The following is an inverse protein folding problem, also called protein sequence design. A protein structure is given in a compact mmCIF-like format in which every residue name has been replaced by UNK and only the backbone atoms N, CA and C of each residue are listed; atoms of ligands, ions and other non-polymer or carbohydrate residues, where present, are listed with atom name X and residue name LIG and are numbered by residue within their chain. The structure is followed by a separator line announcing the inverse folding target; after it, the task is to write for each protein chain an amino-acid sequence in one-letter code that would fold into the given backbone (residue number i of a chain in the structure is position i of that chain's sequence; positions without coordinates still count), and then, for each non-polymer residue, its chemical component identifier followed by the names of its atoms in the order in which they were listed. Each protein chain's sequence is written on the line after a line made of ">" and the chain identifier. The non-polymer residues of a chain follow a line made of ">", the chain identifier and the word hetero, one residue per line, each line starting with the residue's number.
data_IF_318244212983
#
_entry.id   IF_318244212983
#
_cell.length_a   1.000
_cell.length_b   1.000
_cell.length_c   1.000
_cell.angle_alpha   90.00
_cell.angle_beta   90.00
_cell.angle_gamma   90.00
#
_symmetry.space_group_name_H-M   'P 1'
#
loop_
_entity.id
_entity.type
_entity.pdbx_description
1 polymer ?
#
# COMPACT_ATOMS: atom_id res chain seq x y z
N UNK A 1 23.74 -33.59 15.87
CA UNK A 1 22.50 -32.99 16.25
C UNK A 1 22.78 -31.46 16.49
N UNK A 2 22.51 -30.50 15.36
CA UNK A 2 22.04 -29.37 16.10
C UNK A 2 20.62 -29.03 14.91
N UNK A 3 19.65 -28.74 15.52
CA UNK A 3 18.39 -28.52 15.40
C UNK A 3 18.37 -27.12 15.03
N UNK A 4 17.99 -27.19 13.89
CA UNK A 4 17.93 -26.15 12.94
C UNK A 4 16.10 -25.72 13.27
N UNK A 5 15.97 -25.02 14.06
CA UNK A 5 14.80 -24.69 14.24
C UNK A 5 14.07 -23.83 12.90
N UNK A 6 12.98 -24.21 12.30
CA UNK A 6 12.34 -23.27 11.54
C UNK A 6 11.20 -22.28 12.20
N UNK A 7 12.41 -21.09 12.32
CA UNK A 7 10.68 -20.28 12.73
C UNK A 7 9.51 -20.26 11.93
N UNK A 8 8.31 -20.01 11.89
CA UNK A 8 7.44 -20.13 11.23
C UNK A 8 6.98 -18.11 10.33
N UNK A 9 6.87 -18.14 9.14
CA UNK A 9 6.74 -16.82 8.93
C UNK A 9 5.81 -15.60 9.45
N UNK A 10 6.34 -14.93 10.33
CA UNK A 10 6.11 -13.67 10.93
C UNK A 10 6.16 -13.45 12.41
N UNK A 11 7.08 -14.70 12.53
CA UNK A 11 7.61 -14.39 14.18
C UNK A 11 8.72 -13.24 14.09
N UNK A 12 9.17 -12.71 15.61
CA UNK A 12 10.11 -11.77 16.23
C UNK A 12 11.38 -12.15 14.91
N UNK A 13 11.92 -13.17 15.24
CA UNK A 13 13.11 -13.56 14.39
C UNK A 13 13.35 -13.92 12.96
N UNK A 14 11.74 -14.08 12.38
CA UNK A 14 11.28 -14.15 11.19
C UNK A 14 10.03 -13.47 10.36
N UNK A 15 10.07 -12.02 10.40
CA UNK A 15 9.04 -11.08 10.74
C UNK A 15 8.51 -11.15 8.90
N UNK A 16 7.31 -11.06 8.45
CA UNK A 16 7.26 -10.63 6.96
C UNK A 16 7.71 -9.73 6.43
N UNK A 17 8.07 -10.16 5.09
CA UNK A 17 9.05 -9.00 4.19
C UNK A 17 8.23 -7.76 3.91
N UNK A 18 8.51 -7.18 4.63
CA UNK A 18 7.89 -5.53 4.50
C UNK A 18 8.15 -5.63 2.93
N UNK A 19 6.75 -4.86 2.71
CA UNK A 19 7.31 -4.03 0.74
C UNK A 19 8.14 -3.10 1.33
N UNK A 20 9.15 -2.35 1.09
CA UNK A 20 9.53 -1.45 0.66
C UNK A 20 8.71 -0.39 0.31
N UNK A 21 9.35 0.67 1.45
CA UNK A 21 8.57 1.94 1.35
C UNK A 21 8.86 2.77 0.05
N UNK A 22 7.93 3.19 -0.92
CA UNK A 22 8.24 3.54 -2.48
C UNK A 22 9.25 4.56 -2.53
N UNK A 23 9.91 4.89 -1.23
CA UNK A 23 10.93 5.52 -1.77
C UNK A 23 12.43 5.05 -2.13
N UNK A 24 12.78 3.72 -1.40
CA UNK A 24 13.62 2.51 -1.44
C UNK A 24 13.32 1.85 -2.93
N UNK A 25 12.69 2.04 -3.44
CA UNK A 25 12.14 1.42 -5.07
C UNK A 25 13.01 2.00 -5.83
N UNK A 26 14.03 1.37 -6.32
CA UNK A 26 14.87 1.67 -7.19
C UNK A 26 14.14 1.39 -8.74
N UNK A 27 14.18 1.72 -9.93
CA UNK A 27 13.71 1.88 -11.20
C UNK A 27 13.87 0.85 -11.50
N UNK A 28 14.27 -0.68 -11.03
CA UNK A 28 14.26 -2.24 -11.56
C UNK A 28 13.42 -2.80 -9.92
N UNK A 29 12.71 -3.92 -10.35
CA UNK A 29 12.32 -4.60 -9.49
C UNK A 29 13.80 -5.44 -8.35
N UNK A 30 14.89 -4.76 -8.22
CA UNK A 30 15.76 -5.51 -7.39
C UNK A 30 16.19 -4.91 -6.11
N UNK A 31 16.42 -4.92 -4.95
CA UNK A 31 16.28 -4.26 -3.69
C UNK A 31 17.45 -5.07 -3.07
N UNK A 32 17.96 -4.50 -1.98
CA UNK A 32 19.07 -4.98 -1.27
C UNK A 32 18.45 -5.44 -0.06
N UNK A 33 18.63 -6.39 0.17
CA UNK A 33 18.20 -7.14 1.83
C UNK A 33 18.73 -8.15 2.13
N UNK A 34 18.77 -8.11 4.01
CA UNK A 34 19.77 -8.80 4.36
C UNK A 34 21.35 -8.82 3.96
N UNK A 35 21.55 -7.66 3.07
CA UNK A 35 23.18 -7.73 2.29
C UNK A 35 23.26 -8.13 1.60
N UNK A 36 21.89 -8.78 0.67
CA UNK A 36 22.07 -9.47 -0.56
C UNK A 36 20.81 -8.89 -1.33
N UNK A 37 21.46 -9.15 -3.01
CA UNK A 37 20.81 -8.49 -4.25
C UNK A 37 19.21 -9.04 -4.37
N UNK A 38 17.76 -8.97 -4.21
CA UNK A 38 17.07 -9.87 -4.20
C UNK A 38 15.88 -9.29 -5.07
N UNK A 39 14.78 -9.71 -5.77
CA UNK A 39 13.93 -9.35 -6.65
C UNK A 39 12.55 -9.25 -6.08
N UNK A 40 11.93 -8.48 -7.03
CA UNK A 40 10.21 -8.57 -6.53
C UNK A 40 9.62 -8.92 -7.70
N UNK A 41 8.70 -10.34 -7.73
CA UNK A 41 8.50 -10.89 -8.51
C UNK A 41 6.68 -10.53 -8.33
N UNK A 42 5.95 -9.77 -7.73
CA UNK A 42 4.47 -9.70 -7.26
C UNK A 42 4.05 -10.07 -6.59
N UNK A 43 4.71 -11.18 -5.74
CA UNK A 43 4.42 -12.00 -4.80
C UNK A 43 4.94 -12.30 -3.23
N UNK A 44 6.36 -12.38 -3.69
CA UNK A 44 7.41 -12.30 -3.28
C UNK A 44 9.35 -11.76 -3.22
N UNK A 45 9.95 -11.72 -2.48
CA UNK A 45 11.41 -11.13 -2.77
C UNK A 45 12.31 -12.62 -2.84
N UNK A 46 12.62 -12.81 -4.33
CA UNK A 46 13.02 -13.52 -4.40
C UNK A 46 14.56 -13.55 -5.02
N UNK A 47 15.76 -14.28 -4.53
CA UNK A 47 17.03 -14.03 -5.37
C UNK A 47 17.43 -14.16 -6.42
N UNK A 48 18.53 -13.66 -6.93
CA UNK A 48 19.09 -13.84 -7.89
C UNK A 48 18.73 -14.95 -8.82
N UNK A 49 19.12 -16.41 -8.13
CA UNK A 49 19.36 -17.24 -8.93
C UNK A 49 17.95 -17.66 -8.94
N UNK A 50 17.10 -18.08 -8.08
CA UNK A 50 15.62 -18.01 -7.81
C UNK A 50 14.72 -16.89 -9.00
N UNK A 51 15.28 -15.66 -9.18
CA UNK A 51 14.48 -15.04 -10.74
C UNK A 51 14.89 -16.00 -12.15
N UNK A 52 16.73 -15.91 -12.36
CA UNK A 52 16.50 -17.04 -13.05
C UNK A 52 16.15 -18.34 -13.02
N UNK A 53 15.85 -18.81 -12.30
CA UNK A 53 15.23 -19.97 -12.28
C UNK A 53 13.84 -19.57 -13.08
N UNK A 54 13.08 -18.84 -12.52
CA UNK A 54 11.48 -18.13 -12.66
C UNK A 54 11.27 -17.97 -14.15
N UNK A 55 12.92 -16.87 -14.82
CA UNK A 55 12.80 -16.33 -16.29
C UNK A 55 13.03 -17.65 -17.02
N UNK A 56 13.75 -18.84 -16.73
CA UNK A 56 13.89 -19.93 -17.00
C UNK A 56 12.93 -20.56 -17.67
N UNK A 57 11.83 -20.98 -16.39
CA UNK A 57 10.66 -21.55 -16.09
C UNK A 57 10.01 -20.77 -16.97
N UNK A 58 9.79 -19.80 -16.88
CA UNK A 58 8.83 -18.96 -17.84
C UNK A 58 8.86 -18.84 -19.24
N UNK A 59 10.33 -19.03 -20.04
CA UNK A 59 10.63 -19.38 -21.02
C UNK A 59 10.32 -20.45 -21.76
N UNK A 60 9.69 -21.90 -20.69
CA UNK A 60 9.81 -23.08 -21.02
C UNK A 60 8.08 -23.33 -21.35
N UNK A 61 7.57 -22.34 -21.36
CA UNK A 61 5.54 -22.08 -20.74
C UNK A 61 5.34 -22.35 -22.47
N UNK A 62 4.06 -23.05 -22.92
CA UNK A 62 3.92 -23.49 -24.01
C UNK A 62 3.56 -21.53 -24.58
N UNK A 63 2.60 -21.23 -24.01
CA UNK A 63 2.16 -19.98 -23.96
C UNK A 63 3.51 -18.75 -24.70
N UNK A 64 4.30 -19.23 -23.85
CA UNK A 64 5.90 -17.66 -23.93
C UNK A 64 6.23 -18.24 -25.48
N UNK A 65 6.58 -19.29 -25.32
CA UNK A 65 6.95 -20.06 -26.53
C UNK A 65 5.97 -19.75 -28.02
N UNK A 66 5.07 -20.06 -27.93
CA UNK A 66 3.60 -19.59 -29.54
C UNK A 66 3.70 -18.06 -29.07
N UNK A 67 4.10 -16.92 -28.08
CA UNK A 67 4.32 -15.68 -28.18
C UNK A 67 5.33 -15.44 -28.61
N UNK A 68 6.34 -15.50 -28.23
CA UNK A 68 7.68 -16.10 -29.08
C UNK A 68 8.02 -16.27 -30.93
N UNK A 69 7.01 -17.23 -31.11
CA UNK A 69 7.33 -17.67 -32.60
C UNK A 69 6.53 -16.93 -33.51
N UNK A 70 5.51 -16.10 -32.30
CA UNK A 70 4.19 -15.22 -33.24
C UNK A 70 4.97 -13.80 -33.36
N UNK A 71 5.73 -13.64 -32.24
CA UNK A 71 6.60 -12.17 -32.61
C UNK A 71 8.10 -12.31 -33.52
N UNK A 72 8.59 -13.44 -33.90
CA UNK A 72 9.84 -13.94 -34.62
C UNK A 72 9.00 -13.77 -36.03
N UNK A 73 7.70 -14.23 -36.30
CA UNK A 73 7.52 -14.14 -37.54
C UNK A 73 6.52 -12.23 -38.32
N UNK A 74 6.45 -11.42 -37.17
CA UNK A 74 5.64 -10.21 -37.30
C UNK A 74 6.88 -9.23 -37.54
N UNK A 75 6.28 -8.57 -38.44
CA UNK A 75 7.05 -7.67 -39.39
C UNK A 75 7.74 -6.38 -38.79
N UNK A 76 7.25 -6.45 -37.18
CA UNK A 76 8.01 -5.52 -36.00
C UNK A 76 9.30 -6.08 -35.83
N UNK A 77 9.45 -7.24 -35.85
CA UNK A 77 11.00 -8.51 -35.23
C UNK A 77 11.66 -8.63 -36.38
N UNK A 78 10.99 -8.53 -37.65
CA UNK A 78 12.14 -8.55 -38.90
C UNK A 78 12.62 -7.08 -39.26
N UNK A 79 11.78 -5.87 -39.07
CA UNK A 79 12.27 -4.78 -38.99
C UNK A 79 13.14 -3.96 -38.45
N UNK A 80 13.26 -4.64 -36.74
CA UNK A 80 13.98 -4.45 -35.45
C UNK A 80 15.44 -5.46 -36.07
N UNK A 81 15.17 -6.13 -37.03
CA UNK A 81 16.66 -6.73 -37.54
C UNK A 81 16.94 -6.35 -38.63
N UNK A 82 16.72 -5.69 -39.75
CA UNK A 82 17.00 -5.11 -40.76
C UNK A 82 18.00 -4.09 -39.98
N UNK A 83 17.14 -3.56 -38.81
CA UNK A 83 17.93 -1.91 -38.54
C UNK A 83 19.40 -2.17 -37.36
N UNK A 84 18.59 -3.06 -36.84
CA UNK A 84 20.15 -3.81 -36.09
C UNK A 84 20.93 -4.08 -36.92
N UNK A 85 21.06 -4.63 -38.52
CA UNK A 85 21.71 -5.36 -39.06
C UNK A 85 22.92 -3.82 -39.49
N UNK A 86 21.55 -3.05 -39.94
CA UNK A 86 22.18 -1.76 -40.42
C UNK A 86 23.34 -0.90 -39.79
N UNK A 87 22.73 -0.89 -37.97
CA UNK A 87 23.56 -0.42 -37.56
C UNK A 87 25.00 -0.90 -36.82
N UNK A 88 24.50 -2.33 -36.61
CA UNK A 88 25.68 -3.36 -36.63
C UNK A 88 27.02 -3.11 -38.06
N UNK A 89 26.91 -3.30 -38.84
CA UNK A 89 27.15 -3.11 -40.22
C UNK A 89 28.16 -1.58 -39.63
N UNK A 90 27.39 -1.04 -40.00
CA UNK A 90 27.85 0.92 -39.35
C UNK A 90 29.15 0.29 -38.34
N UNK A 91 28.83 0.16 -37.65
CA UNK A 91 29.77 0.04 -35.93
C UNK A 91 31.12 -0.41 -36.61
N UNK A 92 30.74 -1.66 -37.21
CA UNK A 92 31.95 -2.58 -37.43
C UNK A 92 32.78 -1.98 -38.75
N UNK A 93 32.07 -0.66 -40.00
CA UNK A 93 32.74 -0.42 -40.06
C UNK A 93 33.52 1.14 -40.07
N UNK A 94 32.99 1.48 -39.15
CA UNK A 94 33.38 2.79 -38.28
C UNK A 94 33.77 2.93 -36.91
N UNK A 95 34.56 2.24 -36.57
CA UNK A 95 34.92 1.62 -34.80
C UNK A 95 35.26 3.53 -34.27
N UNK A 96 36.11 3.78 -34.44
CA UNK A 96 36.99 5.37 -34.16
C UNK A 96 35.36 5.95 -34.17
N UNK A 97 34.39 6.23 -34.75
CA UNK A 97 33.63 7.23 -34.92
C UNK A 97 32.39 6.61 -33.97
N UNK A 98 32.17 5.62 -33.68
CA UNK A 98 31.02 4.86 -32.77
C UNK A 98 31.62 4.90 -31.36
N UNK A 99 33.17 5.21 -31.16
CA UNK A 99 33.68 5.47 -29.95
C UNK A 99 33.72 6.65 -29.28
N UNK A 100 33.42 7.25 -30.23
CA UNK A 100 33.93 8.86 -30.26
C UNK A 100 31.83 9.49 -30.14
N UNK A 101 31.39 8.44 -30.46
CA UNK A 101 30.01 8.80 -30.61
C UNK A 101 29.16 8.58 -29.23
N UNK A 102 30.07 7.44 -28.85
CA UNK A 102 29.95 6.73 -27.37
C UNK A 102 29.83 7.94 -26.35
N UNK A 103 30.88 7.91 -25.97
CA UNK A 103 31.46 9.07 -25.22
C UNK A 103 31.00 10.19 -25.33
N UNK A 104 30.73 10.78 -26.02
CA UNK A 104 29.57 12.00 -25.92
C UNK A 104 28.11 11.35 -25.67
N UNK A 105 27.64 10.68 -25.67
CA UNK A 105 26.44 9.82 -25.51
C UNK A 105 26.29 9.45 -23.88
N UNK A 106 27.50 9.78 -22.67
CA UNK A 106 27.89 9.05 -21.56
C UNK A 106 27.12 10.21 -21.14
N UNK A 107 26.20 9.77 -20.56
CA UNK A 107 25.50 10.43 -19.29
C UNK A 107 25.45 10.46 -17.78
N UNK A 108 26.16 11.30 -17.48
CA UNK A 108 27.50 11.20 -16.14
C UNK A 108 26.33 10.81 -15.24
N UNK A 109 26.64 9.76 -13.94
CA UNK A 109 26.23 9.31 -13.04
C UNK A 109 24.99 10.03 -12.39
N UNK A 110 25.70 11.31 -12.17
CA UNK A 110 24.70 11.98 -10.63
C UNK A 110 23.58 12.60 -11.95
N UNK A 111 23.42 12.42 -13.20
CA UNK A 111 22.62 12.89 -13.90
C UNK A 111 21.14 11.96 -14.02
N UNK A 112 21.66 10.63 -14.42
CA UNK A 112 21.11 9.75 -14.80
C UNK A 112 20.56 9.24 -12.95
N UNK A 113 21.26 9.70 -12.05
CA UNK A 113 20.46 9.45 -10.97
C UNK A 113 19.51 10.08 -10.53
N UNK A 114 19.94 11.86 -10.93
CA UNK A 114 18.82 13.04 -11.06
C UNK A 114 17.45 12.53 -11.38
N UNK A 115 17.70 12.39 -12.98
CA UNK A 115 16.85 11.80 -13.68
C UNK A 115 16.31 10.65 -12.94
N UNK A 116 16.07 9.70 -12.33
CA UNK A 116 16.07 8.52 -11.26
C UNK A 116 14.98 9.13 -10.69
N UNK A 117 15.34 9.87 -9.64
CA UNK A 117 14.50 10.36 -8.37
C UNK A 117 13.32 11.31 -9.09
N UNK A 118 13.56 12.37 -9.87
CA UNK A 118 12.46 12.95 -10.46
C UNK A 118 11.66 11.97 -11.20
N UNK A 119 11.59 11.09 -11.98
CA UNK A 119 10.44 9.97 -12.09
C UNK A 119 9.93 8.81 -10.75
N UNK A 120 11.10 8.62 -10.01
CA UNK A 120 9.94 8.08 -9.17
C UNK A 120 9.15 9.24 -8.16
N UNK A 121 9.23 10.39 -7.96
CA UNK A 121 8.95 11.33 -7.56
C UNK A 121 7.67 11.64 -8.37
N UNK A 122 7.58 11.56 -9.63
CA UNK A 122 6.13 11.43 -10.74
C UNK A 122 5.72 10.52 -10.66
N UNK A 123 5.99 9.81 -10.15
CA UNK A 123 5.17 8.05 -10.17
C UNK A 123 4.49 7.82 -8.87
N UNK A 124 5.11 8.05 -7.73
CA UNK A 124 4.40 8.10 -6.63
C UNK A 124 3.69 8.88 -6.37
N UNK A 125 2.81 10.74 -7.29
CA UNK A 125 2.50 11.54 -7.53
C UNK A 125 1.47 10.87 -8.25
N UNK A 126 1.54 10.24 -9.07
CA UNK A 126 0.13 9.87 -10.23
C UNK A 126 -0.41 8.58 -8.89
N UNK A 127 0.69 8.05 -8.49
CA UNK A 127 -0.07 6.76 -7.56
C UNK A 127 -1.10 7.06 -6.10
N UNK A 128 -0.25 8.36 -5.63
CA UNK A 128 -1.07 8.76 -4.55
C UNK A 128 -2.64 9.36 -4.95
N UNK A 129 -2.51 10.00 -6.33
CA UNK A 129 -3.67 10.84 -6.69
C UNK A 129 -4.56 9.82 -7.35
N UNK A 130 -3.87 8.45 -7.89
CA UNK A 130 -5.10 7.38 -8.04
C UNK A 130 -6.06 6.74 -7.20
N UNK A 131 -4.52 6.43 -5.73
CA UNK A 131 -5.05 6.08 -4.52
C UNK A 131 -6.36 6.85 -3.99
N UNK A 132 -5.91 8.46 -4.24
CA UNK A 132 -7.05 9.49 -3.25
C UNK A 132 -8.24 9.28 -4.20
N UNK A 133 -8.15 9.54 -5.49
CA UNK A 133 -9.63 9.14 -6.31
C UNK A 133 -10.36 8.01 -5.53
N UNK A 134 -9.65 6.85 -5.90
CA UNK A 134 -10.09 5.71 -5.25
C UNK A 134 -10.70 5.95 -4.31
N UNK A 135 -10.13 6.87 -3.33
CA UNK A 135 -11.37 6.66 -1.77
C UNK A 135 -12.22 7.79 -2.05
N UNK A 136 -12.05 8.87 -2.47
CA UNK A 136 -12.70 9.93 -2.75
C UNK A 136 -14.49 9.37 -3.34
N UNK A 137 -14.19 8.35 -4.52
CA UNK A 137 -15.21 7.94 -5.42
C UNK A 137 -15.74 6.11 -4.34
N UNK A 138 -15.32 5.94 -3.17
CA UNK A 138 -16.00 5.01 -2.80
C UNK A 138 -17.00 4.72 -2.33
N UNK A 139 -17.39 3.70 -2.27
CA UNK A 139 -19.30 3.06 -1.71
C UNK A 139 -19.20 2.70 -0.23
N UNK A 140 -20.10 2.58 -0.37
CA UNK A 140 -20.60 2.88 1.35
C UNK A 140 -19.99 0.87 1.92
N UNK A 141 -20.39 0.08 0.72
CA UNK A 141 -19.86 -1.49 0.65
C UNK A 141 -18.29 -1.50 0.79
N UNK A 142 -17.55 -0.44 -0.18
CA UNK A 142 -16.24 -0.59 -0.56
C UNK A 142 -15.65 -0.05 1.33
N UNK A 143 -15.80 1.37 1.62
CA UNK A 143 -15.91 1.76 2.76
C UNK A 143 -16.20 0.39 4.01
N UNK A 144 -17.06 -0.30 4.04
CA UNK A 144 -17.25 -1.26 5.26
C UNK A 144 -16.35 -2.11 4.85
N UNK A 145 -15.94 -2.92 4.35
CA UNK A 145 -15.10 -4.01 3.45
C UNK A 145 -13.63 -3.40 4.08
N UNK A 146 -13.37 -2.63 3.75
CA UNK A 146 -11.82 -1.86 4.35
C UNK A 146 -11.79 -1.67 5.47
N UNK A 147 -12.87 -1.31 6.23
CA UNK A 147 -13.04 -0.74 7.85
C UNK A 147 -12.96 -2.85 8.66
N UNK A 148 -13.93 -3.35 7.85
CA UNK A 148 -13.62 -4.92 8.37
C UNK A 148 -12.25 -5.48 8.41
N UNK A 149 -12.15 -5.23 7.08
CA UNK A 149 -10.54 -6.25 6.77
C UNK A 149 -9.53 -5.73 7.47
N UNK A 150 -9.28 -3.88 7.29
CA UNK A 150 -8.31 -3.64 8.14
C UNK A 150 -8.22 -4.39 9.64
N UNK A 151 -9.54 -4.10 10.73
CA UNK A 151 -9.33 -4.34 11.69
C UNK A 151 -8.87 -5.71 12.01
N UNK A 152 -9.17 -6.78 11.55
CA UNK A 152 -8.19 -8.13 11.60
C UNK A 152 -6.80 -7.81 11.41
N UNK A 153 -6.49 -6.62 10.83
CA UNK A 153 -4.50 -6.66 10.97
C UNK A 153 -4.16 -5.86 12.65
N UNK A 154 -5.44 -5.12 13.07
CA UNK A 154 -5.13 -4.74 14.29
C UNK A 154 -4.06 -5.19 15.22
N UNK A 155 -2.99 -4.85 15.88
CA UNK A 155 -1.95 -5.86 16.63
C UNK A 155 -2.71 -6.11 18.25
N UNK A 156 -3.74 -5.78 18.61
CA UNK A 156 -4.51 -6.09 19.37
C UNK A 156 -5.58 -7.35 18.99
N UNK A 157 -6.25 -7.67 17.76
CA UNK A 157 -6.58 -8.59 17.79
C UNK A 157 -5.61 -10.02 17.34
N UNK A 158 -4.68 -9.87 16.56
CA UNK A 158 -3.64 -10.43 16.14
C UNK A 158 -3.13 -11.39 17.54
N UNK A 159 -2.89 -10.41 18.40
CA UNK A 159 -2.47 -10.29 19.83
C UNK A 159 -2.89 -11.55 20.71
N UNK A 160 -4.16 -11.66 20.15
CA UNK A 160 -5.65 -12.31 20.79
C UNK A 160 -6.18 -11.55 22.24
N UNK A 161 -5.99 -9.99 22.54
CA UNK A 161 -5.74 -9.29 23.38
C UNK A 161 -7.98 -8.87 23.62
N UNK A 162 -7.82 -9.10 22.01
CA UNK A 162 -9.55 -8.42 21.24
C UNK A 162 -10.08 -9.46 20.60
N UNK A 163 -11.04 -9.83 21.00
CA UNK A 163 -11.42 -10.63 20.14
C UNK A 163 -12.50 -9.89 19.02
N UNK A 164 -12.41 -10.44 18.00
CA UNK A 164 -13.17 -9.62 16.74
C UNK A 164 -13.51 -10.46 15.34
N UNK A 165 -14.98 -10.56 15.75
CA UNK A 165 -16.31 -11.31 15.22
C UNK A 165 -16.63 -10.12 13.71
N UNK A 166 -16.33 -9.28 13.84
CA UNK A 166 -17.25 -8.32 12.93
C UNK A 166 -16.88 -8.99 11.39
N UNK A 167 -18.06 -8.90 10.32
CA UNK A 167 -18.43 -9.10 9.38
C UNK A 167 -18.89 -7.68 8.47
N UNK A 168 -18.72 -8.08 7.57
CA UNK A 168 -19.27 -6.77 6.35
C UNK A 168 -20.47 -6.77 6.51
N UNK A 169 -21.95 -7.84 7.16
CA UNK A 169 -23.00 -8.08 6.88
C UNK A 169 -23.42 -7.28 8.42
N UNK A 170 -22.62 -7.43 9.20
CA UNK A 170 -23.04 -7.26 10.81
C UNK A 170 -22.71 -5.64 10.79
N UNK A 171 -22.23 -5.21 9.94
CA UNK A 171 -21.76 -3.27 10.10
C UNK A 171 -22.44 -3.12 9.31
N UNK A 172 -23.01 -3.73 7.94
CA UNK A 172 -24.39 -2.85 7.08
C UNK A 172 -25.47 -2.96 8.20
N UNK A 173 -26.21 -4.08 8.38
CA UNK A 173 -26.98 -4.62 9.46
C UNK A 173 -27.05 -2.62 10.78
N UNK A 174 -25.90 -2.65 10.95
CA UNK A 174 -25.92 -1.73 12.49
C UNK A 174 -26.18 -0.24 11.68
N UNK A 175 -25.53 0.13 10.42
CA UNK A 175 -25.28 0.85 9.40
C UNK A 175 -27.41 1.19 9.35
N UNK A 176 -27.44 0.14 8.73
CA UNK A 176 -29.64 0.33 8.12
C UNK A 176 -30.15 0.66 9.96
N UNK A 177 -30.07 -0.06 10.91
CA UNK A 177 -30.11 -0.11 12.03
C UNK A 177 -29.94 1.86 12.79
N UNK A 178 -28.90 2.02 12.64
CA UNK A 178 -28.62 3.47 12.86
C UNK A 178 -29.32 4.50 11.72
N UNK A 179 -29.84 4.06 11.19
CA UNK A 179 -29.79 4.68 9.79
C UNK A 179 -29.32 6.04 9.50
N UNK A 180 -27.77 5.63 9.40
CA UNK A 180 -26.55 6.19 8.92
C UNK A 180 -26.27 7.51 9.75
N UNK A 181 -27.08 7.65 11.25
CA UNK A 181 -26.59 8.38 12.23
C UNK A 181 -25.28 7.76 13.43
N UNK A 182 -24.35 8.87 13.74
CA UNK A 182 -23.72 8.39 14.84
C UNK A 182 -24.30 8.26 15.75
N UNK A 183 -23.93 7.24 16.68
CA UNK A 183 -24.70 6.77 17.95
C UNK A 183 -24.70 7.78 19.06
N UNK A 184 -23.37 8.50 19.07
CA UNK A 184 -23.41 9.63 20.49
C UNK A 184 -23.57 10.95 19.72
N UNK A 185 -23.09 11.24 18.73
CA UNK A 185 -23.39 12.62 18.22
C UNK A 185 -24.48 13.23 17.68
N UNK A 186 -25.54 12.03 17.00
CA UNK A 186 -26.46 12.25 16.38
C UNK A 186 -26.19 12.59 14.66
N UNK A 187 -24.72 13.04 14.41
CA UNK A 187 -24.73 13.68 12.86
C UNK A 187 -24.93 12.69 12.16
N UNK A 188 -25.28 13.11 11.24
CA UNK A 188 -25.66 11.76 9.72
C UNK A 188 -23.93 11.65 9.33
N UNK A 189 -23.78 10.37 9.67
CA UNK A 189 -22.60 10.03 8.52
C UNK A 189 -22.22 10.04 7.18
N UNK A 190 -21.15 9.73 6.61
CA UNK A 190 -20.73 9.58 5.75
C UNK A 190 -19.57 8.64 5.03
N UNK A 191 -19.62 8.54 3.76
CA UNK A 191 -18.07 7.44 3.83
C UNK A 191 -16.81 8.46 2.91
N UNK A 192 -17.08 9.71 3.04
CA UNK A 192 -16.00 10.95 2.09
C UNK A 192 -15.03 10.60 2.77
N UNK A 193 -13.70 10.54 1.92
CA UNK A 193 -12.05 11.07 2.55
C UNK A 193 -12.06 12.01 3.14
N UNK A 194 -11.03 12.53 4.64
CA UNK A 194 -11.03 13.72 4.88
C UNK A 194 -12.20 14.52 5.51
N UNK A 195 -13.50 13.50 5.68
CA UNK A 195 -14.58 13.95 6.34
C UNK A 195 -14.55 13.44 8.31
N UNK A 196 -14.99 14.84 9.23
CA UNK A 196 -15.23 14.61 9.95
C UNK A 196 -16.38 13.87 10.43
N UNK A 197 -17.02 13.41 10.00
CA UNK A 197 -18.16 12.82 10.11
C UNK A 197 -17.92 11.50 9.34
N UNK A 198 -16.54 11.01 9.02
CA UNK A 198 -16.95 9.87 8.25
C UNK A 198 -17.26 8.51 9.12
N UNK A 199 -17.71 7.35 8.53
CA UNK A 199 -18.28 6.32 9.15
C UNK A 199 -16.66 5.60 10.07
N UNK A 200 -16.89 4.99 11.15
CA UNK A 200 -16.09 4.66 12.52
C UNK A 200 -16.90 3.66 12.95
N UNK A 201 -15.85 2.52 12.96
CA UNK A 201 -16.67 1.35 14.21
C UNK A 201 -15.31 1.85 15.36
N UNK A 202 -16.61 2.10 16.22
CA UNK A 202 -16.31 1.85 18.01
C UNK A 202 -16.99 1.25 18.54
N UNK A 203 -16.02 0.69 19.99
CA UNK A 203 -16.76 -0.06 21.17
C UNK A 203 -17.00 0.43 21.76
N UNK A 204 -18.21 0.21 22.14
CA UNK A 204 -19.41 0.88 23.39
C UNK A 204 -18.56 0.35 24.16
N UNK A 205 -17.75 0.00 25.19
CA UNK A 205 -16.85 -0.40 25.97
C UNK A 205 -15.87 -0.75 25.89
N UNK A 206 -14.71 0.18 26.34
CA UNK A 206 -13.53 0.70 25.94
C UNK A 206 -12.94 -1.02 26.05
N UNK A 207 -13.27 -1.54 27.18
CA UNK A 207 -12.69 -3.40 27.48
C UNK A 207 -13.26 -4.12 26.46
N UNK A 208 -14.10 -3.64 25.67
CA UNK A 208 -14.79 -4.63 25.15
C UNK A 208 -13.95 -5.27 23.61
N UNK A 209 -14.84 -6.03 23.08
CA UNK A 209 -14.52 -6.56 21.68
C UNK A 209 -14.91 -6.28 20.57
N UNK A 210 -14.58 -6.61 19.50
CA UNK A 210 -15.53 -6.20 18.21
C UNK A 210 -16.48 -7.45 17.90
N UNK A 211 -17.16 -7.63 18.56
CA UNK A 211 -18.33 -8.67 18.27
C UNK A 211 -19.75 -7.60 18.14
N UNK A 212 -20.62 -8.99 17.71
CA UNK A 212 -22.37 -8.19 17.57
C UNK A 212 -23.09 -7.63 19.37
N UNK A 213 -23.39 -6.13 19.46
CA UNK A 213 -23.85 -5.72 20.36
C UNK A 213 -22.70 -5.29 21.26
N UNK A 214 -21.37 -5.40 21.27
CA UNK A 214 -20.16 -4.28 21.97
C UNK A 214 -19.74 -3.38 21.13
N UNK A 215 -20.36 -3.26 20.02
CA UNK A 215 -20.11 -2.12 18.56
C UNK A 215 -20.83 -1.33 17.94
N UNK A 216 -20.63 -0.10 17.73
CA UNK A 216 -21.45 1.03 17.60
C UNK A 216 -20.63 1.65 16.08
N UNK A 217 -21.61 2.25 15.37
CA UNK A 217 -21.16 3.48 14.53
C UNK A 217 -21.10 4.38 14.83
N UNK A 218 -19.94 5.36 14.91
CA UNK A 218 -19.66 6.67 15.22
C UNK A 218 -19.13 8.01 14.05
N UNK A 219 -19.57 8.92 14.10
CA UNK A 219 -17.99 9.61 12.99
C UNK A 219 -16.84 9.59 13.76
N UNK A 220 -15.80 9.55 12.61
CA UNK A 220 -14.95 9.35 12.49
C UNK A 220 -14.36 10.62 13.90
N UNK A 221 -14.30 11.64 13.43
CA UNK A 221 -14.05 12.64 15.29
C UNK A 221 -14.61 11.98 16.56
N UNK A 222 -15.86 11.50 16.65
CA UNK A 222 -16.18 10.85 17.43
C UNK A 222 -15.26 9.85 18.07
N UNK A 223 -15.27 8.99 17.42
CA UNK A 223 -14.07 7.89 17.68
C UNK A 223 -12.77 8.56 18.02
N UNK A 224 -12.36 9.40 17.54
CA UNK A 224 -11.14 10.17 17.98
C UNK A 224 -10.84 10.72 19.35
N UNK A 225 -12.00 11.51 19.67
CA UNK A 225 -12.13 12.11 20.99
C UNK A 225 -12.61 11.39 21.82
N UNK A 226 -13.19 10.27 21.49
CA UNK A 226 -13.35 9.22 22.71
C UNK A 226 -12.19 8.27 22.89
N UNK A 227 -11.43 7.66 21.78
CA UNK A 227 -10.44 7.18 21.86
C UNK A 227 -9.68 6.07 22.92
N UNK A 228 -9.94 6.09 24.02
CA UNK A 228 -9.79 5.49 25.34
C UNK A 228 -10.67 5.14 26.38
N UNK A 229 -10.91 6.37 26.52
CA UNK A 229 -11.96 7.12 27.53
C UNK A 229 -13.28 6.78 27.64
N UNK A 230 -14.25 6.47 28.48
CA UNK A 230 -15.46 6.65 28.60
C UNK A 230 -16.40 7.49 27.97
N UNK A 231 -17.84 6.88 27.87
CA UNK A 231 -18.73 7.83 26.63
C UNK A 231 -18.77 9.13 27.81
N UNK A 232 -18.96 8.97 28.85
CA UNK A 232 -19.57 9.77 29.72
C UNK A 232 -18.26 10.96 29.78
N UNK A 233 -16.92 10.73 30.04
CA UNK A 233 -15.96 11.62 29.90
C UNK A 233 -16.04 12.61 28.96
N UNK A 234 -16.16 11.88 27.60
CA UNK A 234 -16.26 12.69 26.56
C UNK A 234 -16.98 13.87 26.41
N UNK A 235 -18.08 13.23 26.91
CA UNK A 235 -19.44 14.09 26.90
C UNK A 235 -19.35 15.42 27.88
N UNK A 236 -18.62 14.90 29.08
CA UNK A 236 -18.34 16.03 30.36
C UNK A 236 -17.62 17.14 29.62
N UNK A 237 -16.29 16.62 29.02
CA UNK A 237 -15.45 17.61 28.13
C UNK A 237 -16.05 18.13 27.48
N UNK A 238 -17.37 17.95 25.85
CA UNK A 238 -17.68 18.44 25.34
C UNK A 238 -18.69 19.53 25.40
N UNK A 239 -19.44 19.00 27.01
CA UNK A 239 -19.90 20.11 27.62
C UNK A 239 -19.06 21.10 27.93
N UNK A 240 -17.88 20.74 28.64
CA UNK A 240 -17.19 22.10 29.65
C UNK A 240 -16.47 22.75 28.38
N UNK A 241 -16.58 22.37 27.03
CA UNK A 241 -15.93 22.70 26.33
C UNK A 241 -16.85 24.12 25.31
N UNK A 242 -18.00 23.38 25.14
CA UNK A 242 -19.40 24.37 24.53
C UNK A 242 -19.79 25.46 25.57
N UNK A 243 -19.58 25.39 26.75
CA UNK A 243 -19.88 26.36 28.21
C UNK A 243 -18.97 27.08 28.18
N UNK A 244 -17.84 26.91 27.87
CA UNK A 244 -16.67 27.73 28.48
C UNK A 244 -17.02 28.91 27.56
N UNK A 245 -16.39 30.13 28.34
CA UNK A 245 -16.55 31.69 27.80
C UNK A 245 -15.50 32.24 28.39
N UNK A 246 -14.66 31.76 29.18
CA UNK A 246 -13.31 32.65 29.87
C UNK A 246 -12.71 33.34 28.24
N UNK A 247 -12.02 34.33 29.00
CA UNK A 247 -10.84 35.00 28.39
C UNK A 247 -9.51 34.54 29.08
N UNK A 248 -8.46 33.70 28.67
CA UNK A 248 -7.15 34.05 29.52
C UNK A 248 -6.92 35.61 29.85
N UNK A 249 -6.50 36.01 30.54
CA UNK A 249 -5.64 37.27 31.22
C UNK A 249 -4.54 36.68 31.71
N UNK A 250 -3.33 36.40 30.67
CA UNK A 250 -2.27 36.58 30.73
C UNK A 250 -1.51 37.67 31.77
N UNK A 251 -1.19 37.47 33.29
CA UNK A 251 -0.28 38.37 33.69
C UNK A 251 0.77 38.63 33.29
N UNK A 252 1.19 39.20 32.70
CA UNK A 252 2.68 39.84 32.28
C UNK A 252 3.57 39.89 33.30
#
# INVERSE_FOLDING_TARGET
>A
MSSLVTAELGTKENPHPFSPKPKDRIKSNYYIYKNELRYWNGWEMVNKERLREYERNRRKTPRFREKRKEYQKSEKCKEYHREYRKTYNWRKKHPDKYEASKEKRRIPKEIKLKRSKERCEIQRKKSNERSKKKRDEQTLEQCIHYLVYHKKYDARVKKGRIKCEMTEELIMKLWEKQKGICALSGKEMNWKNNSLYKLSIDRINQDGNYVEGEIQLVCYMVNIMKNHFTEEAVIDVCEAIALYRGNFEFDE
#
